data_IF_515409759765
#
_entry.id   IF_515409759765
#
_cell.length_a   1.000
_cell.length_b   1.000
_cell.length_c   1.000
_cell.angle_alpha   90.00
_cell.angle_beta   90.00
_cell.angle_gamma   90.00
#
_symmetry.space_group_name_H-M   'P 1'
#
loop_
_entity.id
_entity.type
_entity.pdbx_description
1 polymer ?
#
# COMPACT_ATOMS: atom_id res chain seq x y z
N UNK A 1 10.20 -14.50 16.88
CA UNK A 1 10.43 -14.92 15.79
C UNK A 1 11.80 -13.72 15.39
N UNK A 2 12.97 -14.38 14.55
CA UNK A 2 14.05 -13.41 15.16
C UNK A 2 14.38 -12.80 13.53
N UNK A 3 14.62 -11.74 13.16
CA UNK A 3 15.02 -11.61 11.48
C UNK A 3 16.59 -12.31 11.23
N UNK A 4 16.14 -12.07 9.93
CA UNK A 4 17.30 -13.13 8.93
C UNK A 4 18.55 -12.59 8.84
N UNK A 5 18.28 -11.42 8.07
CA UNK A 5 19.31 -10.34 7.33
C UNK A 5 18.66 -8.66 7.12
N UNK A 6 19.53 -8.00 7.43
CA UNK A 6 19.42 -6.66 7.35
C UNK A 6 19.97 -6.11 5.94
N UNK A 7 18.72 -6.29 5.56
CA UNK A 7 18.55 -6.07 4.26
C UNK A 7 19.38 -4.44 4.05
N UNK A 8 18.86 -3.38 4.72
CA UNK A 8 19.35 -2.14 4.43
C UNK A 8 21.27 -2.05 4.64
N UNK A 9 22.02 -2.96 5.53
CA UNK A 9 23.13 -3.35 5.20
C UNK A 9 23.96 -4.21 4.53
N UNK A 10 23.22 -5.43 4.28
CA UNK A 10 23.31 -6.36 3.01
C UNK A 10 23.74 -5.78 1.37
N UNK A 11 22.80 -4.73 1.27
CA UNK A 11 23.06 -4.14 -0.05
C UNK A 11 22.23 -2.60 0.01
N UNK A 12 23.47 -1.71 0.47
CA UNK A 12 23.04 -0.59 0.98
C UNK A 12 22.35 0.42 -0.52
N UNK A 13 23.01 -0.23 -1.99
CA UNK A 13 23.42 0.67 -3.11
C UNK A 13 21.92 0.30 -3.38
N UNK A 14 20.95 -0.72 -3.44
CA UNK A 14 19.61 -1.43 -3.76
C UNK A 14 18.96 -0.55 -2.66
N UNK A 15 19.24 -0.61 -1.66
CA UNK A 15 18.17 0.05 -0.53
C UNK A 15 18.06 1.22 -0.52
N UNK A 16 19.20 2.09 -1.01
CA UNK A 16 19.15 3.70 -1.84
C UNK A 16 18.41 3.75 -2.45
N UNK A 17 17.70 3.28 -3.69
CA UNK A 17 17.21 3.52 -4.47
C UNK A 17 15.82 2.95 -4.41
N UNK A 18 15.50 1.84 -3.49
CA UNK A 18 13.97 2.04 -2.93
C UNK A 18 13.91 3.17 -1.82
N UNK A 19 14.71 3.51 -1.08
CA UNK A 19 14.26 4.87 -0.28
C UNK A 19 14.19 6.11 -1.56
N UNK A 20 14.94 5.87 -2.48
CA UNK A 20 14.30 7.09 -3.42
C UNK A 20 13.06 6.84 -4.32
N UNK A 21 12.63 5.75 -4.13
CA UNK A 21 11.20 5.41 -4.56
C UNK A 21 10.11 5.91 -3.98
N UNK A 22 10.40 5.89 -2.13
CA UNK A 22 9.77 6.10 -1.73
C UNK A 22 9.63 7.25 -1.34
N UNK A 23 10.44 8.09 -1.36
CA UNK A 23 10.49 9.50 -1.47
C UNK A 23 10.16 10.49 -2.52
N UNK A 24 10.25 9.54 -3.73
CA UNK A 24 9.28 9.62 -5.07
C UNK A 24 7.26 9.81 -4.56
N UNK A 25 7.10 8.85 -3.51
CA UNK A 25 5.74 7.98 -3.60
C UNK A 25 5.36 9.61 -2.29
N UNK A 26 5.64 10.14 -2.01
CA UNK A 26 5.91 11.14 -1.13
C UNK A 26 5.29 12.46 -1.71
N UNK A 27 5.93 12.87 -2.94
CA UNK A 27 5.42 13.59 -3.85
C UNK A 27 4.38 13.59 -5.11
N UNK A 28 3.69 12.14 -4.66
CA UNK A 28 2.82 12.24 -5.91
C UNK A 28 1.55 12.86 -5.64
N UNK A 29 0.92 12.81 -6.77
CA UNK A 29 -0.62 13.83 -6.81
C UNK A 29 -1.41 13.25 -5.91
N UNK A 30 -1.62 11.71 -5.54
CA UNK A 30 -2.51 11.04 -4.33
C UNK A 30 -2.13 11.77 -2.74
N UNK A 31 -3.27 11.99 -2.55
CA UNK A 31 -3.77 12.51 -0.99
C UNK A 31 -3.48 11.65 -0.31
N UNK A 32 -2.04 11.92 0.71
CA UNK A 32 -1.57 11.08 1.60
C UNK A 32 -2.90 10.32 2.85
N UNK A 33 -3.75 10.58 2.85
CA UNK A 33 -4.54 9.27 3.56
C UNK A 33 -5.27 8.60 2.91
N UNK A 34 -5.45 8.75 1.68
CA UNK A 34 -5.42 7.56 0.64
C UNK A 34 -4.27 6.51 0.59
N UNK A 35 -3.15 7.06 0.23
CA UNK A 35 -1.95 6.44 0.24
C UNK A 35 -1.60 5.52 2.11
N UNK A 36 -2.11 6.01 2.58
CA UNK A 36 -1.86 4.76 3.73
C UNK A 36 -2.95 4.07 3.95
N UNK A 37 -3.88 4.13 3.73
CA UNK A 37 -5.35 3.14 3.56
C UNK A 37 -4.77 2.27 2.51
N UNK A 38 -4.62 2.48 1.21
CA UNK A 38 -3.53 1.46 0.22
C UNK A 38 -2.20 1.19 0.93
N UNK A 39 -1.56 1.27 1.69
CA UNK A 39 -0.28 0.52 2.12
C UNK A 39 -1.01 -0.23 3.03
N UNK A 40 -2.19 0.23 3.86
CA UNK A 40 -2.40 -0.87 5.20
C UNK A 40 -3.31 -1.97 4.14
N UNK A 41 -3.73 -2.09 3.35
CA UNK A 41 -4.91 -2.53 2.78
C UNK A 41 -3.83 -3.83 1.54
N UNK A 42 -2.67 -3.64 0.94
CA UNK A 42 -1.45 -3.89 0.85
C UNK A 42 -1.19 -4.96 2.00
N UNK A 43 -0.49 -4.42 2.57
CA UNK A 43 -0.02 -4.92 3.78
C UNK A 43 -0.41 -5.94 4.59
N UNK A 44 -1.76 -6.32 4.51
CA UNK A 44 -2.52 -7.02 4.84
C UNK A 44 -2.84 -8.35 4.54
N UNK A 45 -2.82 -7.93 2.93
CA UNK A 45 -3.22 -9.36 1.55
C UNK A 45 -1.54 -9.97 1.42
N UNK A 46 -0.53 -9.26 2.15
CA UNK A 46 0.91 -9.89 2.22
C UNK A 46 1.26 -10.51 3.26
N UNK A 47 0.40 -9.85 4.37
CA UNK A 47 1.01 -10.63 5.74
C UNK A 47 2.15 -9.49 6.18
N UNK A 48 2.32 -9.03 5.89
CA UNK A 48 3.64 -7.61 6.30
C UNK A 48 3.46 -7.42 7.67
N UNK A 49 3.51 -7.94 8.75
CA UNK A 49 3.00 -6.95 10.19
C UNK A 49 3.62 -5.93 10.60
N UNK A 50 5.08 -5.54 10.01
CA UNK A 50 6.03 -4.64 10.16
C UNK A 50 5.33 -3.41 9.33
N UNK A 51 5.18 -3.27 8.28
CA UNK A 51 4.37 -2.75 7.86
C UNK A 51 3.00 -2.15 8.11
N UNK A 52 2.32 -3.02 8.38
CA UNK A 52 1.17 -2.85 9.20
C UNK A 52 1.28 -2.44 10.51
N UNK A 53 1.93 -2.61 11.24
CA UNK A 53 2.35 -1.58 12.59
C UNK A 53 2.65 -0.20 11.96
N UNK A 54 3.55 0.12 11.15
CA UNK A 54 4.25 1.50 11.18
C UNK A 54 2.94 2.26 10.10
N UNK A 55 2.31 1.22 9.17
CA UNK A 55 1.21 2.68 8.46
C UNK A 55 -0.21 2.20 8.78
N UNK A 56 -0.38 1.54 10.76
CA UNK A 56 -1.28 1.70 10.98
C UNK A 56 -0.99 3.31 11.86
N UNK A 57 0.23 3.59 12.50
CA UNK A 57 0.84 4.23 13.46
C UNK A 57 0.95 5.73 12.38
N UNK A 58 1.29 5.77 11.41
CA UNK A 58 0.83 6.92 10.34
C UNK A 58 -0.23 7.46 9.78
N UNK A 59 -1.57 6.38 10.22
CA UNK A 59 -2.42 6.96 9.23
C UNK A 59 -3.58 7.51 10.55
N UNK A 60 -3.19 6.71 11.64
CA UNK A 60 -3.91 7.60 12.78
C UNK A 60 -3.27 8.72 13.03
N UNK A 61 -1.94 8.97 12.81
CA UNK A 61 -1.17 10.25 12.65
C UNK A 61 -1.50 11.42 12.45
N UNK A 62 -1.89 10.90 10.76
CA UNK A 62 -2.60 11.68 9.63
C UNK A 62 -4.05 12.05 10.00
N UNK A 63 -4.77 11.50 11.22
CA UNK A 63 -5.92 11.66 11.77
C UNK A 63 -6.85 10.58 11.26
N UNK A 64 -6.85 9.48 10.74
CA UNK A 64 -7.45 7.96 10.34
C UNK A 64 -8.21 7.56 11.75
N UNK A 65 -9.23 7.29 11.36
CA UNK A 65 -10.13 6.60 12.45
C UNK A 65 -9.88 5.25 13.12
N UNK A 66 -10.15 4.81 13.66
CA UNK A 66 -10.35 3.46 14.20
C UNK A 66 -11.01 2.75 13.39
N UNK A 67 -12.36 2.95 13.56
CA UNK A 67 -13.62 2.39 12.95
C UNK A 67 -13.15 1.79 11.37
N UNK A 68 -12.16 3.18 10.11
CA UNK A 68 -11.73 2.61 9.20
C UNK A 68 -10.42 1.91 8.89
N UNK A 69 -9.44 2.15 10.52
CA UNK A 69 -8.58 0.96 10.13
C UNK A 69 -9.05 -0.32 10.04
N UNK A 70 -9.87 -0.32 11.20
CA UNK A 70 -10.24 -1.94 11.87
C UNK A 70 -11.23 -2.49 10.54
N UNK A 71 -12.16 -1.57 9.72
CA UNK A 71 -12.31 -2.25 8.96
C UNK A 71 -12.16 -2.07 7.07
N UNK A 72 -11.02 -1.51 6.88
CA UNK A 72 -10.37 -1.41 6.00
C UNK A 72 -10.11 -2.79 4.84
N UNK A 73 -9.75 -4.20 5.60
CA UNK A 73 -9.98 -5.51 5.55
C UNK A 73 -11.37 -5.80 4.77
N UNK A 74 -12.35 -5.62 5.24
CA UNK A 74 -13.46 -5.53 4.22
C UNK A 74 -14.14 -4.09 4.17
N UNK A 75 -13.94 -3.79 3.52
CA UNK A 75 -13.86 -2.01 2.67
C UNK A 75 -15.34 -2.15 2.13
N UNK A 76 -15.14 -3.56 1.37
CA UNK A 76 -16.36 -3.47 0.55
C UNK A 76 -17.99 -3.69 0.72
N UNK A 77 -18.01 -4.02 2.41
CA UNK A 77 -19.19 -4.41 2.76
C UNK A 77 -19.25 -3.10 4.37
N UNK A 78 -18.69 -1.83 3.82
CA UNK A 78 -19.00 -0.91 4.80
C UNK A 78 -19.54 0.45 3.75
N UNK A 79 -20.08 1.39 4.75
CA UNK A 79 -19.98 2.58 4.06
C UNK A 79 -19.06 3.25 4.14
N UNK A 80 -18.08 3.59 4.88
CA UNK A 80 -16.66 4.41 5.64
C UNK A 80 -15.95 4.61 4.40
N UNK A 81 -15.92 4.50 3.37
CA UNK A 81 -15.31 4.75 1.94
C UNK A 81 -15.76 5.28 1.27
N UNK A 82 -15.27 6.41 0.32
CA UNK A 82 -15.41 6.84 -0.08
C UNK A 82 -15.93 6.44 -1.82
N UNK A 83 -16.12 6.35 -3.29
CA UNK A 83 -16.03 6.08 -4.66
C UNK A 83 -14.75 6.15 -4.86
N UNK A 84 -13.93 7.36 -4.68
CA UNK A 84 -12.55 7.05 -5.30
C UNK A 84 -11.28 5.96 -4.32
N UNK A 85 -11.67 6.19 -2.73
CA UNK A 85 -11.09 4.97 -1.73
C UNK A 85 -11.70 4.08 -2.39
N UNK A 86 -12.30 3.76 -2.84
CA UNK A 86 -13.09 2.37 -3.01
C UNK A 86 -12.24 1.89 -4.37
N UNK A 87 -12.46 2.86 -5.26
CA UNK A 87 -11.60 2.37 -6.66
C UNK A 87 -10.48 2.20 -6.42
N UNK A 88 -9.55 3.46 -5.38
CA UNK A 88 -7.90 2.58 -4.93
C UNK A 88 -7.60 1.53 -4.36
N UNK A 89 -8.54 0.92 -3.58
CA UNK A 89 -8.77 -0.29 -2.60
C UNK A 89 -8.68 -1.39 -3.79
N UNK A 90 -10.07 -1.57 -4.35
CA UNK A 90 -9.63 -2.10 -5.72
C UNK A 90 -9.20 -2.53 -6.91
N UNK A 91 -8.25 -1.49 -7.10
CA UNK A 91 -7.07 -1.37 -8.08
C UNK A 91 -5.89 -1.88 -7.03
N UNK A 92 -5.44 -1.75 -5.62
CA UNK A 92 -4.82 -1.95 -5.15
C UNK A 92 -5.15 -3.92 -4.79
N UNK A 93 -5.97 -3.95 -4.55
CA UNK A 93 -6.24 -5.51 -4.25
C UNK A 93 -5.83 -6.31 -5.21
N UNK A 94 -6.25 -5.66 -6.85
CA UNK A 94 -5.92 -6.35 -7.68
C UNK A 94 -4.86 -6.54 -8.35
N UNK A 95 -3.71 -5.12 -8.12
CA UNK A 95 -2.39 -5.32 -8.42
C UNK A 95 -1.58 -6.10 -7.23
N UNK A 96 -1.99 -6.28 -5.92
CA UNK A 96 -1.43 -6.73 -5.46
C UNK A 96 -1.30 -8.60 -5.62
N UNK A 97 -2.77 -8.97 -5.87
CA UNK A 97 -2.94 -10.18 -6.45
C UNK A 97 -2.90 -10.40 -7.67
N UNK A 98 -2.06 -10.09 -8.12
CA UNK A 98 -1.95 -9.93 -10.11
C UNK A 98 -2.04 -10.84 -10.29
N UNK A 99 -1.01 -12.11 -10.15
CA UNK A 99 -1.09 -13.77 -10.51
C UNK A 99 -2.09 -14.29 -10.43
N UNK A 100 -3.09 -13.89 -9.52
CA UNK A 100 -4.52 -14.12 -9.83
C UNK A 100 -5.76 -13.72 -10.23
N UNK A 101 -6.07 -12.05 -10.29
CA UNK A 101 -6.85 -11.61 -11.00
C UNK A 101 -6.17 -10.83 -12.41
N UNK A 102 -5.02 -10.73 -12.63
CA UNK A 102 -4.39 -10.15 -14.14
C UNK A 102 -5.27 -8.84 -14.46
N UNK A 103 -5.02 -8.00 -13.61
CA UNK A 103 -5.81 -6.46 -13.42
C UNK A 103 -6.90 -6.47 -14.32
N UNK A 104 -7.87 -6.90 -14.51
CA UNK A 104 -9.33 -6.94 -15.04
C UNK A 104 -9.78 -5.41 -15.64
N UNK A 105 -10.44 -5.20 -16.86
CA UNK A 105 -10.80 -4.16 -17.43
C UNK A 105 -11.80 -3.19 -16.57
N UNK A 106 -12.70 -3.89 -15.57
CA UNK A 106 -13.25 -3.59 -15.02
C UNK A 106 -12.94 -2.70 -13.40
N UNK A 107 -11.83 -3.40 -13.12
CA UNK A 107 -11.01 -2.50 -12.01
C UNK A 107 -10.47 -1.44 -12.29
N UNK A 108 -9.59 -1.15 -13.59
CA UNK A 108 -9.67 -0.56 -14.35
C UNK A 108 -10.27 0.51 -14.48
N UNK A 109 -11.07 0.35 -15.22
CA UNK A 109 -12.63 1.29 -15.51
C UNK A 109 -13.09 2.45 -14.81
N UNK A 110 -13.28 1.64 -12.62
CA UNK A 110 -13.62 2.12 -12.00
C UNK A 110 -12.55 3.06 -11.39
N UNK A 111 -11.27 2.72 -11.71
CA UNK A 111 -10.28 3.51 -11.18
C UNK A 111 -10.29 4.69 -12.01
N UNK A 112 -10.07 4.52 -13.50
CA UNK A 112 -10.46 5.50 -14.22
C UNK A 112 -11.65 6.40 -14.31
N UNK A 113 -12.39 6.08 -13.80
CA UNK A 113 -13.83 7.44 -13.19
C UNK A 113 -13.38 7.65 -12.66
N UNK A 114 -12.41 7.91 -11.28
CA UNK A 114 -12.36 8.52 -9.85
C UNK A 114 -10.65 8.94 -10.05
N UNK A 115 -10.20 9.14 -11.10
CA UNK A 115 -8.55 9.19 -11.55
C UNK A 115 -7.96 9.33 -12.55
N UNK A 116 -7.44 10.66 -12.18
CA UNK A 116 -6.93 11.49 -14.01
C UNK A 116 -5.73 10.57 -14.38
N UNK A 117 -5.48 10.57 -15.86
CA UNK A 117 -4.25 9.26 -16.55
C UNK A 117 -2.88 9.92 -15.06
N UNK A 118 -2.77 10.84 -14.73
CA UNK A 118 -1.74 11.15 -14.01
C UNK A 118 -1.73 10.05 -12.52
N UNK A 119 -2.78 10.44 -12.12
CA UNK A 119 -3.11 9.53 -10.95
C UNK A 119 -3.00 7.93 -10.70
N UNK A 120 -3.44 7.74 -12.11
CA UNK A 120 -3.88 6.72 -12.32
C UNK A 120 -2.26 5.64 -12.25
N UNK A 121 -1.00 6.52 -12.98
CA UNK A 121 0.63 5.61 -12.72
C UNK A 121 0.80 6.17 -11.13
N UNK A 122 0.07 6.95 -11.06
CA UNK A 122 1.07 7.74 -9.41
C UNK A 122 0.39 6.20 -8.06
N UNK A 123 -0.63 6.30 -8.51
CA UNK A 123 -1.37 5.14 -7.56
C UNK A 123 -0.91 3.85 -7.82
N UNK A 124 -0.43 3.62 -9.39
CA UNK A 124 0.20 2.12 -9.37
C UNK A 124 1.53 2.08 -8.99
N UNK A 125 1.94 3.08 -8.55
CA UNK A 125 3.76 2.95 -8.43
C UNK A 125 3.18 3.18 -6.61
N UNK A 126 2.55 4.09 -6.45
CA UNK A 126 2.40 3.64 -4.56
C UNK A 126 2.19 2.23 -4.18
N UNK A 127 0.90 1.16 -5.18
CA UNK A 127 0.90 0.28 -4.79
C UNK A 127 1.91 -0.63 -5.15
N UNK A 128 2.93 -0.25 -6.17
CA UNK A 128 3.97 -1.14 -6.47
C UNK A 128 5.16 -1.18 -5.01
N UNK A 129 5.55 0.43 -5.24
CA UNK A 129 6.21 0.23 -3.80
C UNK A 129 5.83 -0.24 -2.55
N UNK A 130 4.62 -0.31 -2.37
CA UNK A 130 4.64 -0.92 -1.13
C UNK A 130 4.66 -2.37 -1.40
N UNK A 131 4.44 -2.89 -2.25
CA UNK A 131 4.32 -4.70 -2.34
C UNK A 131 6.28 -5.06 -2.27
N UNK A 132 6.80 -4.11 -2.81
CA UNK A 132 8.20 -4.24 -2.71
C UNK A 132 8.51 -4.31 -1.65
N UNK A 133 8.14 -3.26 -0.41
CA UNK A 133 8.57 -3.28 1.34
C UNK A 133 8.37 -4.46 1.68
N UNK A 134 6.82 -4.41 1.14
CA UNK A 134 6.34 -5.81 2.26
C UNK A 134 7.12 -7.32 1.70
N UNK A 135 7.62 -7.32 0.62
CA UNK A 135 8.47 -8.38 0.15
C UNK A 135 9.67 -8.97 0.98
N UNK A 136 10.34 -7.25 0.94
CA UNK A 136 11.54 -6.90 2.00
C UNK A 136 11.13 -7.53 3.38
N UNK A 137 10.55 -6.55 3.94
CA UNK A 137 10.51 -7.33 5.57
C UNK A 137 9.77 -8.27 5.30
N UNK A 138 8.71 -8.88 5.08
CA UNK A 138 8.19 -10.24 4.89
C UNK A 138 9.28 -11.46 4.81
N UNK A 139 10.59 -10.84 3.54
CA UNK A 139 11.31 -11.94 2.97
C UNK A 139 12.72 -12.10 4.61
N UNK A 140 12.67 -10.95 5.00
CA UNK A 140 14.19 -11.18 5.97
C UNK A 140 13.90 -10.86 7.16
N UNK A 141 12.22 -11.26 7.75
CA UNK A 141 11.35 -11.48 8.79
C UNK A 141 11.87 -9.88 9.51
N UNK A 142 11.97 -8.56 8.95
CA UNK A 142 11.83 -7.55 9.70
C UNK A 142 10.48 -7.53 10.65
N UNK A 143 11.04 -6.91 11.94
CA UNK A 143 9.73 -6.89 13.11
C UNK A 143 9.38 -5.72 13.28
N UNK A 144 7.85 -5.52 13.99
CA UNK A 144 7.16 -4.60 14.18
C UNK A 144 8.06 -4.19 15.49
N UNK A 145 7.46 -2.72 15.84
CA UNK A 145 8.35 -2.05 16.94
C UNK A 145 7.63 -1.47 18.07
#
# INVERSE_FOLDING_TARGET
MQTRTDFYTASPDAMKAMLALEAAVGKLSIELPLLELVRLRVSQINGCAFCLDMHTADARKGGETERRLYTVSAWRETPFFTPRERAALAWAESLTLLSQTHAPDGDFDALAAQFSPQEQVDLSVAIATINSWNRLAVGFRKMPK
#
